data_IF_058156332473
#
_entry.id   IF_058156332473
#
_cell.length_a   1.000
_cell.length_b   1.000
_cell.length_c   1.000
_cell.angle_alpha   90.00
_cell.angle_beta   90.00
_cell.angle_gamma   90.00
#
_symmetry.space_group_name_H-M   'P 1'
#
loop_
_entity.id
_entity.type
_entity.pdbx_description
1 polymer ?
#
# COMPACT_ATOMS: atom_id res chain seq x y z
N UNK A 1 19.98 -0.05 53.91
CA UNK A 1 18.56 -0.98 53.63
C UNK A 1 17.86 -0.03 53.33
N UNK A 2 18.23 1.67 53.20
CA UNK A 2 17.57 2.30 52.21
C UNK A 2 17.82 2.53 50.48
N UNK A 3 19.11 2.29 50.32
CA UNK A 3 19.71 2.67 49.20
C UNK A 3 19.75 1.06 48.28
N UNK A 4 19.43 -0.24 49.10
CA UNK A 4 18.25 -1.49 48.35
C UNK A 4 17.26 -1.54 47.65
N UNK A 5 16.72 -0.40 48.59
CA UNK A 5 15.21 -0.55 48.43
C UNK A 5 15.18 0.77 47.12
N UNK A 6 15.96 1.70 47.33
CA UNK A 6 16.16 2.79 45.78
C UNK A 6 16.23 1.90 44.87
N UNK A 7 17.29 1.11 45.09
CA UNK A 7 17.61 -0.18 43.48
C UNK A 7 16.62 -0.81 42.93
N UNK A 8 16.20 -1.13 44.14
CA UNK A 8 14.77 -2.20 44.14
C UNK A 8 13.88 -1.56 42.81
N UNK A 9 13.30 -0.52 43.96
CA UNK A 9 12.26 1.01 43.31
C UNK A 9 12.32 1.36 41.95
N UNK A 10 14.02 1.65 41.20
CA UNK A 10 14.45 2.29 40.40
C UNK A 10 14.51 0.53 39.12
N UNK A 11 14.65 -0.29 39.51
CA UNK A 11 15.00 -1.52 38.62
C UNK A 11 13.27 -2.22 38.32
N UNK A 12 12.38 -2.01 39.51
CA UNK A 12 11.21 -2.21 38.83
C UNK A 12 10.67 -1.45 38.47
N UNK A 13 10.49 0.20 38.42
CA UNK A 13 9.88 0.94 37.63
C UNK A 13 10.61 1.35 35.92
N UNK A 14 11.89 0.86 35.89
CA UNK A 14 12.50 0.54 34.57
C UNK A 14 12.09 -0.93 33.80
N UNK A 15 11.94 -1.80 34.41
CA UNK A 15 11.09 -2.83 34.19
C UNK A 15 9.87 -2.35 33.47
N UNK A 16 8.83 -2.17 34.23
CA UNK A 16 7.72 -1.67 33.87
C UNK A 16 7.68 -0.27 32.60
N UNK A 17 8.04 0.24 32.53
CA UNK A 17 8.81 1.22 31.75
C UNK A 17 8.38 0.49 30.30
N UNK A 18 9.78 -0.44 30.13
CA UNK A 18 10.10 -1.22 29.57
C UNK A 18 9.16 -1.71 28.76
N UNK A 19 7.99 -2.80 29.14
CA UNK A 19 6.89 -3.54 29.06
C UNK A 19 6.18 -3.06 28.89
N UNK A 20 5.63 -1.93 29.01
CA UNK A 20 5.00 -0.61 28.48
C UNK A 20 5.05 -0.25 27.24
N UNK A 21 6.63 0.36 26.81
CA UNK A 21 7.09 0.47 25.54
C UNK A 21 7.26 0.04 24.54
N UNK A 22 7.47 -2.05 25.25
CA UNK A 22 6.69 -3.25 24.24
C UNK A 22 5.58 -3.26 23.81
N UNK A 23 4.82 -3.37 24.85
CA UNK A 23 3.14 -3.30 24.66
C UNK A 23 2.63 -2.05 23.68
N UNK A 24 3.52 -0.93 24.12
CA UNK A 24 2.80 0.29 23.35
C UNK A 24 3.36 0.01 21.64
N UNK A 25 4.51 -0.79 21.17
CA UNK A 25 5.25 -0.88 20.48
C UNK A 25 4.33 -2.18 19.51
N UNK A 26 4.02 -2.73 20.33
CA UNK A 26 3.27 -3.93 19.46
C UNK A 26 1.62 -3.34 19.47
N UNK A 27 1.07 -2.88 20.20
CA UNK A 27 -0.48 -2.29 19.73
C UNK A 27 -0.04 -1.14 18.42
N UNK A 28 0.73 -0.31 18.14
CA UNK A 28 1.63 0.97 17.01
C UNK A 28 1.15 0.21 16.35
N UNK A 29 2.24 -1.64 16.50
CA UNK A 29 2.27 -2.17 15.22
C UNK A 29 0.65 -3.03 14.77
N UNK A 30 0.45 -3.26 15.00
CA UNK A 30 -0.81 -4.11 14.88
C UNK A 30 -1.62 -2.89 14.61
N UNK A 31 -1.87 -1.57 15.15
CA UNK A 31 -2.66 -0.56 14.37
C UNK A 31 -1.76 -0.13 13.08
N UNK A 32 -0.91 -0.26 12.08
CA UNK A 32 -0.37 0.32 11.38
C UNK A 32 -0.68 -0.78 10.20
N UNK A 33 -0.74 -2.27 10.52
CA UNK A 33 -0.65 -3.52 9.02
C UNK A 33 -2.11 -4.13 9.15
N UNK A 34 -2.62 -4.27 7.80
CA UNK A 34 -4.35 -4.78 7.68
C UNK A 34 -3.67 -6.43 8.12
N UNK A 35 -4.57 -6.72 8.77
CA UNK A 35 -4.18 -8.25 9.37
C UNK A 35 -4.86 -9.76 8.00
N UNK A 36 -5.11 -9.59 7.20
CA UNK A 36 -5.41 -10.48 5.81
C UNK A 36 -4.47 -10.29 5.13
N UNK A 37 -3.88 -8.91 4.83
CA UNK A 37 -2.47 -9.26 4.21
C UNK A 37 -1.19 -9.00 4.67
N UNK A 38 -1.52 -8.20 5.75
CA UNK A 38 0.04 -7.96 6.26
C UNK A 38 0.88 -6.86 5.99
N UNK A 39 0.51 -6.68 5.11
CA UNK A 39 0.70 -5.05 4.27
C UNK A 39 0.38 -4.24 5.35
N UNK A 40 1.46 -2.71 5.49
CA UNK A 40 0.70 -1.80 5.64
C UNK A 40 -0.69 -1.12 5.37
N UNK A 41 -1.05 -0.82 6.63
CA UNK A 41 -2.66 -0.11 5.98
C UNK A 41 -2.70 1.36 5.60
N UNK A 42 -3.96 2.10 5.86
CA UNK A 42 -4.47 3.25 5.03
C UNK A 42 -3.98 4.37 6.36
N UNK A 43 -3.56 4.07 7.42
CA UNK A 43 -2.93 4.45 8.66
C UNK A 43 -1.70 5.10 8.45
N UNK A 44 -0.66 4.30 8.07
CA UNK A 44 0.49 3.88 7.91
C UNK A 44 0.75 4.90 6.81
N UNK A 45 -0.07 4.38 5.64
CA UNK A 45 0.37 5.22 4.03
C UNK A 45 0.41 6.59 4.39
N UNK A 46 -0.81 7.41 5.09
CA UNK A 46 -1.13 8.91 5.30
C UNK A 46 0.12 9.24 5.89
N UNK A 47 0.24 8.73 7.17
CA UNK A 47 1.87 9.43 8.13
C UNK A 47 2.57 9.39 7.36
N UNK A 48 3.05 8.37 6.53
CA UNK A 48 4.37 8.14 5.45
C UNK A 48 4.35 9.31 4.77
N UNK A 49 3.09 9.09 3.56
CA UNK A 49 2.92 10.31 3.01
C UNK A 49 3.30 11.96 3.30
N UNK A 50 2.22 12.05 4.13
CA UNK A 50 2.61 13.13 5.23
C UNK A 50 3.93 13.59 5.25
N UNK A 51 5.24 12.67 6.04
CA UNK A 51 6.62 12.90 5.93
C UNK A 51 7.21 13.22 5.10
N UNK A 52 6.77 12.92 3.96
CA UNK A 52 7.73 12.86 2.47
C UNK A 52 7.12 14.43 1.95
N UNK A 53 5.95 14.44 2.15
CA UNK A 53 5.36 15.79 1.86
C UNK A 53 5.81 17.03 2.61
N UNK A 54 5.95 16.60 3.86
CA UNK A 54 6.45 17.81 5.10
C UNK A 54 7.88 18.19 4.91
N UNK A 55 8.76 16.82 4.34
CA UNK A 55 9.94 17.50 4.06
C UNK A 55 10.54 17.59 2.72
N UNK A 56 9.27 18.06 1.94
CA UNK A 56 9.12 17.93 0.74
C UNK A 56 10.31 17.21 -0.37
N UNK A 57 10.14 16.08 -0.06
CA UNK A 57 10.53 15.02 -1.10
C UNK A 57 9.77 14.59 -2.12
N UNK A 58 10.33 14.49 -3.35
CA UNK A 58 9.88 14.19 -4.30
C UNK A 58 9.26 12.92 -4.98
N UNK A 59 7.96 12.18 -4.66
CA UNK A 59 7.63 10.90 -4.64
C UNK A 59 6.74 10.85 -5.93
N UNK A 60 5.99 9.25 -6.12
CA UNK A 60 4.83 9.07 -6.73
C UNK A 60 4.16 8.13 -6.03
N UNK A 61 3.05 8.73 -5.97
CA UNK A 61 1.43 7.54 -5.71
C UNK A 61 0.64 6.75 -6.71
N UNK A 62 0.95 5.69 -6.55
CA UNK A 62 0.28 4.66 -7.55
C UNK A 62 -0.73 4.06 -7.24
N UNK A 63 -2.02 3.97 -7.16
CA UNK A 63 -3.70 3.81 -6.77
C UNK A 63 -3.59 2.35 -7.57
N UNK A 64 -3.69 0.67 -7.20
CA UNK A 64 -4.04 -0.10 -8.00
C UNK A 64 -5.87 -0.62 -7.50
N UNK A 65 -6.48 -1.40 -8.35
CA UNK A 65 -8.03 -1.87 -7.66
C UNK A 65 -7.39 -3.62 -8.78
N UNK A 66 -7.86 -4.31 -7.69
CA UNK A 66 -8.58 -5.51 -8.41
C UNK A 66 -9.78 -5.69 -9.84
N UNK A 67 -9.90 -5.60 -10.54
CA UNK A 67 -10.29 -5.63 -11.99
C UNK A 67 -11.88 -6.55 -11.38
N UNK A 68 -12.93 -6.45 -11.56
CA UNK A 68 -14.02 -7.26 -11.19
C UNK A 68 -14.10 -8.04 -9.56
N UNK A 69 -13.37 -7.65 -9.17
CA UNK A 69 -13.07 -8.25 -7.31
C UNK A 69 -14.69 -8.40 -6.81
N UNK A 70 -15.61 -8.08 -7.20
CA UNK A 70 -17.09 -8.43 -6.41
C UNK A 70 -17.13 -9.08 -7.51
N UNK A 71 -17.27 -9.56 -8.71
CA UNK A 71 -17.11 -10.37 -9.39
C UNK A 71 -16.86 -11.52 -8.82
N UNK A 72 -15.78 -11.86 -8.77
CA UNK A 72 -14.78 -12.47 -7.70
C UNK A 72 -15.75 -13.35 -6.29
N UNK A 73 -15.77 -12.65 -5.81
CA UNK A 73 -16.42 -12.97 -3.98
C UNK A 73 -17.61 -13.54 -4.70
N UNK A 74 -18.76 -12.89 -5.67
CA UNK A 74 -20.26 -13.34 -6.02
C UNK A 74 -19.83 -14.47 -6.76
N UNK A 75 -18.68 -15.00 -7.23
CA UNK A 75 -18.96 -16.52 -8.36
C UNK A 75 -18.34 -17.48 -7.30
N UNK A 76 -17.09 -16.83 -6.36
CA UNK A 76 -16.14 -18.24 -5.75
C UNK A 76 -16.41 -17.79 -4.48
N UNK A 77 -17.25 -17.30 -3.46
CA UNK A 77 -17.14 -16.87 -2.24
C UNK A 77 -15.84 -15.65 -1.86
N UNK A 78 -16.01 -15.33 -0.51
CA UNK A 78 -15.56 -14.36 0.44
C UNK A 78 -14.20 -14.88 0.42
N UNK A 79 -13.82 -16.42 0.87
CA UNK A 79 -12.84 -17.08 0.52
C UNK A 79 -11.58 -16.87 -0.51
N UNK A 80 -12.33 -16.59 -1.66
CA UNK A 80 -11.43 -16.87 -3.02
C UNK A 80 -10.96 -15.09 -2.99
N UNK A 81 -12.04 -14.23 -2.29
CA UNK A 81 -11.56 -12.90 -2.66
C UNK A 81 -10.52 -12.70 -1.90
N UNK A 82 -10.42 -12.96 -0.62
CA UNK A 82 -9.40 -13.30 0.70
C UNK A 82 -8.12 -13.78 -0.02
N UNK A 83 -8.15 -15.08 -0.91
CA UNK A 83 -6.71 -15.75 -1.39
C UNK A 83 -6.43 -14.80 -2.19
N UNK A 84 -7.25 -13.69 -3.29
CA UNK A 84 -7.14 -12.98 -4.43
C UNK A 84 -6.02 -12.32 -3.41
N UNK A 85 -7.12 -11.60 -2.56
CA UNK A 85 -6.02 -10.03 -1.86
C UNK A 85 -4.68 -10.68 -1.09
N UNK A 86 -4.18 -11.85 -0.85
CA UNK A 86 -3.24 -12.05 0.04
C UNK A 86 -2.28 -12.62 -1.47
N UNK A 87 -2.87 -13.04 -2.67
CA UNK A 87 -1.94 -13.39 -3.46
C UNK A 87 -1.09 -12.02 -4.26
N UNK A 88 -1.75 -11.01 -4.53
CA UNK A 88 -1.60 -9.88 -5.08
C UNK A 88 -0.62 -9.12 -3.99
N UNK A 89 -1.24 -9.41 -2.54
CA UNK A 89 0.08 -8.12 -1.46
C UNK A 89 1.42 -9.32 -1.32
N UNK A 90 1.31 -10.53 -1.35
CA UNK A 90 2.57 -11.42 -1.51
C UNK A 90 3.69 -10.75 -2.33
N UNK A 91 2.92 -10.66 -3.92
CA UNK A 91 3.47 -10.67 -4.75
C UNK A 91 4.25 -8.74 -4.92
N UNK A 92 2.75 -7.45 -4.36
CA UNK A 92 3.37 -6.29 -3.51
C UNK A 92 4.29 -6.17 -2.40
N UNK A 93 4.58 -7.04 -1.77
CA UNK A 93 6.08 -7.56 -0.63
C UNK A 93 7.23 -7.86 -1.36
N UNK A 94 6.94 -8.62 -2.24
CA UNK A 94 8.30 -9.23 -3.31
C UNK A 94 8.70 -7.78 -3.90
N UNK A 95 7.98 -6.66 -4.22
CA UNK A 95 8.46 -5.73 -5.00
C UNK A 95 9.35 -4.07 -4.10
N UNK A 96 8.70 -4.90 -2.70
CA UNK A 96 9.28 -3.62 -1.76
C UNK A 96 10.72 -3.46 -1.68
N UNK A 97 11.49 -1.59 -1.59
CA UNK A 97 12.63 -1.62 -1.32
C UNK A 97 12.71 -0.15 -0.54
N UNK A 98 13.83 0.10 -0.12
CA UNK A 98 14.46 1.12 0.22
C UNK A 98 13.03 2.59 -0.25
N UNK A 99 13.39 2.56 -1.45
CA UNK A 99 12.29 3.65 -2.32
C UNK A 99 10.89 2.93 -2.84
N UNK A 100 10.33 1.58 -2.25
CA UNK A 100 9.02 1.69 -2.82
C UNK A 100 8.41 0.70 -1.54
N UNK A 101 7.32 1.68 -1.12
CA UNK A 101 6.51 0.51 -0.12
C UNK A 101 5.13 0.37 -0.78
N UNK A 102 4.68 -0.77 -0.51
CA UNK A 102 2.34 -1.00 -0.51
C UNK A 102 2.30 -1.01 0.83
N UNK A 103 0.93 -0.43 0.20
CA UNK A 103 -0.31 -0.76 1.35
C UNK A 103 -1.53 -0.55 1.01
N UNK A 104 -1.92 -1.93 2.00
CA UNK A 104 -3.70 -1.87 1.70
C UNK A 104 -4.16 -1.15 2.06
N UNK A 105 -4.89 -0.39 0.98
CA UNK A 105 -5.80 0.97 1.39
C UNK A 105 -6.97 0.91 1.71
N UNK A 106 -8.12 0.12 0.90
CA UNK A 106 -9.31 -0.03 1.21
C UNK A 106 -9.64 -1.71 0.83
N UNK A 107 -10.65 -2.12 1.23
CA UNK A 107 -11.11 -3.33 0.28
C UNK A 107 -10.20 -4.07 -0.87
N UNK A 108 -10.29 -4.25 -1.52
CA UNK A 108 -9.38 -4.07 -2.95
C UNK A 108 -8.15 -3.53 -3.32
N UNK A 109 -8.52 -2.53 -2.86
CA UNK A 109 -6.98 -1.06 -3.06
C UNK A 109 -6.18 -1.70 -2.62
N UNK A 110 -5.65 -1.09 -3.07
CA UNK A 110 -3.08 -1.27 -2.88
C UNK A 110 -3.13 0.29 -3.30
N UNK A 111 -2.01 0.91 -2.50
CA UNK A 111 -1.55 1.93 -2.72
C UNK A 111 0.21 1.71 -2.76
N UNK A 112 0.92 2.39 -3.51
CA UNK A 112 2.12 2.41 -3.19
C UNK A 112 2.93 3.61 -3.18
N UNK A 113 3.82 3.64 -2.60
CA UNK A 113 4.88 4.70 -2.29
C UNK A 113 6.18 4.96 -3.15
N UNK A 114 6.03 5.41 -4.46
CA UNK A 114 7.91 5.14 -4.90
C UNK A 114 8.56 6.68 -4.43
N UNK A 115 9.23 6.57 -3.74
CA UNK A 115 10.07 7.53 -2.70
C UNK A 115 11.25 8.61 -4.16
N UNK A 116 10.34 8.82 -5.21
CA UNK A 116 10.78 9.26 -6.62
C UNK A 116 9.89 9.87 -7.53
N UNK A 117 10.47 10.87 -8.02
CA UNK A 117 9.01 11.32 -9.22
C UNK A 117 10.50 11.33 -10.60
N UNK A 118 10.87 10.69 -10.58
CA UNK A 118 11.67 10.26 -12.15
C UNK A 118 11.22 9.47 -12.72
N UNK A 119 10.82 10.08 -14.06
CA UNK A 119 9.76 9.35 -15.21
C UNK A 119 10.30 8.12 -15.46
N UNK A 120 11.74 7.48 -15.59
CA UNK A 120 12.08 6.00 -16.02
C UNK A 120 11.84 5.23 -14.84
N UNK A 121 12.26 5.36 -13.56
CA UNK A 121 11.49 4.73 -12.48
C UNK A 121 10.16 4.80 -12.14
N UNK A 122 9.61 5.79 -12.07
CA UNK A 122 8.04 5.72 -12.31
C UNK A 122 7.52 4.62 -13.64
N UNK A 123 7.68 4.60 -14.76
CA UNK A 123 7.42 3.97 -15.33
C UNK A 123 7.68 2.49 -15.47
N UNK A 124 9.24 2.20 -15.06
CA UNK A 124 9.44 0.49 -14.63
C UNK A 124 8.97 0.43 -13.97
N UNK A 125 8.56 1.09 -12.41
CA UNK A 125 7.61 0.55 -11.47
C UNK A 125 6.03 0.01 -11.88
N UNK A 126 5.33 1.16 -12.78
CA UNK A 126 4.70 1.36 -13.30
C UNK A 126 4.51 -0.45 -14.06
N UNK A 127 4.85 -0.89 -14.92
CA UNK A 127 4.96 -1.87 -15.65
C UNK A 127 5.23 -3.30 -14.89
N UNK A 128 6.06 -2.91 -13.36
CA UNK A 128 6.37 -4.26 -12.16
C UNK A 128 4.75 -4.28 -11.67
N UNK A 129 4.22 -3.26 -11.43
CA UNK A 129 3.19 -3.30 -10.56
C UNK A 129 1.67 -3.67 -11.91
N UNK A 130 1.79 -3.55 -13.50
CA UNK A 130 1.41 -4.40 -13.69
C UNK A 130 1.34 -6.00 -14.11
N UNK A 131 2.76 -6.54 -13.86
CA UNK A 131 3.28 -7.23 -14.19
C UNK A 131 2.41 -8.49 -12.85
N UNK A 132 2.06 -8.03 -11.34
CA UNK A 132 1.66 -8.24 -10.27
C UNK A 132 0.54 -8.97 -10.82
N UNK A 133 -0.78 -8.47 -11.94
CA UNK A 133 -2.14 -9.04 -12.47
C UNK A 133 -1.69 -9.95 -13.80
N UNK A 134 -0.44 -9.78 -14.14
CA UNK A 134 -0.24 -10.33 -14.92
C UNK A 134 -0.19 -11.99 -14.92
N UNK A 135 0.41 -12.25 -13.32
CA UNK A 135 0.47 -14.52 -13.14
C UNK A 135 -1.19 -14.89 -12.80
N UNK A 136 -1.75 -15.59 -13.33
CA UNK A 136 -2.28 -16.40 -12.44
C UNK A 136 -2.45 -16.29 -10.71
N UNK A 137 -3.86 -16.46 -10.33
CA UNK A 137 -3.68 -16.10 -8.91
C UNK A 137 -4.48 -17.75 -8.59
N UNK A 138 -4.36 -18.19 -7.67
CA UNK A 138 -4.81 -19.92 -7.31
C UNK A 138 -6.42 -19.35 -6.34
N UNK A 139 -7.62 -19.43 -6.62
CA UNK A 139 -8.65 -19.28 -6.02
C UNK A 139 -9.15 -20.67 -6.14
N UNK A 140 -9.25 -21.22 -4.61
CA UNK A 140 -10.15 -22.13 -4.33
C UNK A 140 -9.90 -23.63 -5.13
N UNK A 141 -7.94 -23.64 -4.82
CA UNK A 141 -7.52 -24.72 -5.53
C UNK A 141 -7.51 -24.58 -7.28
N UNK A 142 -8.06 -23.97 -7.91
CA UNK A 142 -8.32 -23.35 -9.24
C UNK A 142 -6.97 -22.10 -9.84
N UNK A 143 -6.42 -22.62 -10.90
CA UNK A 143 -5.73 -21.07 -11.75
C UNK A 143 -6.72 -20.56 -12.13
N UNK A 144 -6.36 -18.62 -12.10
CA UNK A 144 -7.05 -17.92 -12.89
C UNK A 144 -7.07 -16.36 -12.69
N UNK A 145 -7.03 -16.11 -13.71
CA UNK A 145 -6.68 -14.63 -14.50
C UNK A 145 -7.22 -13.57 -14.17
N UNK A 146 -6.66 -12.05 -13.46
CA UNK A 146 -7.46 -11.18 -12.38
C UNK A 146 -6.52 -10.12 -13.21
N UNK A 147 -7.56 -9.06 -13.58
CA UNK A 147 -6.75 -7.94 -14.08
C UNK A 147 -6.30 -6.89 -12.73
N UNK A 148 -6.13 -5.66 -12.98
CA UNK A 148 -5.50 -5.11 -11.97
C UNK A 148 -5.67 -3.35 -12.75
N UNK A 149 -6.32 -2.25 -12.41
CA UNK A 149 -6.27 -1.08 -13.17
C UNK A 149 -5.57 -0.16 -11.80
N UNK A 150 -4.71 0.91 -12.37
CA UNK A 150 -3.38 1.40 -11.98
C UNK A 150 -3.59 3.02 -12.30
N UNK A 151 -3.78 3.79 -11.31
CA UNK A 151 -3.42 5.58 -11.54
C UNK A 151 -2.48 6.02 -10.57
N UNK A 152 -1.60 6.63 -11.45
CA UNK A 152 -0.66 7.27 -11.34
C UNK A 152 -0.55 8.54 -11.28
N UNK A 153 0.33 9.51 -10.37
CA UNK A 153 0.30 10.97 -9.69
C UNK A 153 1.55 11.40 -9.00
N UNK A 154 2.13 11.90 -9.33
CA UNK A 154 3.34 12.28 -8.69
C UNK A 154 3.22 14.04 -8.02
N UNK A 155 3.66 13.79 -6.82
CA UNK A 155 4.28 15.17 -6.12
C UNK A 155 6.16 15.63 -6.60
N UNK A 156 6.30 16.83 -6.58
CA UNK A 156 4.91 17.93 -6.66
C UNK A 156 4.54 18.45 -8.03
N UNK A 157 5.28 17.30 -8.58
CA UNK A 157 4.53 17.83 -10.93
C UNK A 157 3.39 17.62 -10.82
N UNK A 158 2.14 17.08 -10.31
CA UNK A 158 1.12 16.85 -10.36
C UNK A 158 0.20 17.93 -9.38
N UNK A 159 0.54 17.94 -8.46
CA UNK A 159 -0.18 18.85 -7.15
C UNK A 159 0.99 18.40 -6.24
N UNK A 160 0.76 19.65 -5.11
CA UNK A 160 1.79 20.06 -3.95
C UNK A 160 0.79 19.70 -2.65
N UNK A 161 -0.57 19.55 -3.06
CA UNK A 161 -1.30 18.67 -1.97
C UNK A 161 -1.20 17.26 -1.69
N UNK A 162 -1.40 16.84 -0.73
CA UNK A 162 -1.46 15.00 -0.16
C UNK A 162 -2.38 15.03 -0.47
N UNK A 163 -3.97 15.65 -0.17
CA UNK A 163 -5.02 14.59 -0.71
C UNK A 163 -5.69 14.87 -1.85
N UNK A 164 -5.23 15.89 -2.46
CA UNK A 164 -5.39 15.92 -4.01
C UNK A 164 -4.19 15.16 -4.88
N UNK A 165 -3.27 14.86 -4.21
CA UNK A 165 -1.99 13.69 -4.83
C UNK A 165 -2.95 12.45 -4.73
N UNK A 166 -3.73 11.75 -3.83
CA UNK A 166 -4.76 10.97 -4.08
C UNK A 166 -5.61 10.60 -4.92
N UNK A 167 -6.31 11.57 -5.05
CA UNK A 167 -7.36 12.25 -6.07
C UNK A 167 -6.97 12.20 -7.52
N UNK A 168 -5.79 12.56 -7.81
CA UNK A 168 -5.24 12.73 -9.00
C UNK A 168 -4.87 11.14 -9.09
N UNK A 169 -4.27 10.07 -8.55
CA UNK A 169 -3.99 8.60 -8.77
C UNK A 169 -5.33 7.54 -8.99
N UNK A 170 -6.17 8.60 -8.14
CA UNK A 170 -7.72 7.88 -8.38
C UNK A 170 -8.10 8.21 -9.36
N UNK A 171 -8.34 9.38 -10.14
CA UNK A 171 -8.55 9.64 -11.38
C UNK A 171 -8.28 8.90 -11.87
N UNK A 172 -6.35 8.70 -12.25
CA UNK A 172 -6.12 8.33 -13.23
C UNK A 172 -6.11 6.60 -13.21
N UNK A 173 -6.41 6.24 -12.39
CA UNK A 173 -6.92 4.41 -12.06
C UNK A 173 -8.60 4.69 -12.85
N UNK A 174 -9.29 5.46 -12.32
CA UNK A 174 -10.54 5.24 -13.12
C UNK A 174 -10.70 5.85 -14.07
N UNK A 175 -9.42 6.37 -14.94
CA UNK A 175 -9.79 6.30 -16.70
C UNK A 175 -9.49 4.50 -16.97
N UNK A 176 -8.55 4.27 -16.51
CA UNK A 176 -8.39 3.05 -16.88
C UNK A 176 -9.37 1.92 -16.86
N UNK A 177 -9.87 1.68 -15.86
CA UNK A 177 -11.37 1.28 -15.69
C UNK A 177 -12.20 1.42 -16.56
N UNK A 178 -12.32 2.58 -16.99
CA UNK A 178 -13.36 3.05 -18.26
C UNK A 178 -12.81 2.29 -19.33
N UNK A 179 -11.43 2.30 -19.84
CA UNK A 179 -10.75 2.55 -21.20
C UNK A 179 -10.19 0.62 -20.99
N UNK A 180 -11.18 -0.16 -20.20
CA UNK A 180 -11.11 -1.93 -20.69
C UNK A 180 -10.17 -2.38 -19.93
N UNK A 181 -9.43 -1.32 -18.27
CA UNK A 181 -9.51 -1.82 -17.27
C UNK A 181 -7.92 -2.87 -17.60
N UNK A 182 -6.84 -3.33 -16.51
CA UNK A 182 -5.78 -4.26 -17.05
C UNK A 182 -4.78 -3.66 -17.45
N UNK A 183 -4.57 -2.47 -16.95
CA UNK A 183 -3.43 -1.31 -17.31
C UNK A 183 -3.18 -0.14 -16.39
N UNK A 184 -2.27 0.59 -16.70
CA UNK A 184 -1.91 1.67 -16.33
C UNK A 184 -2.33 3.13 -16.91
N UNK A 185 -2.49 4.24 -16.15
CA UNK A 185 -2.65 5.71 -16.66
C UNK A 185 -1.92 6.45 -15.44
N UNK A 186 -1.52 7.79 -16.36
CA UNK A 186 -1.03 9.31 -15.47
C UNK A 186 -1.68 9.77 -15.41
N UNK A 187 -1.65 10.38 -14.06
CA UNK A 187 -2.42 11.95 -13.92
C UNK A 187 -2.43 13.28 -15.19
N UNK A 188 -2.60 13.45 -15.76
CA UNK A 188 -3.11 14.55 -16.40
C UNK A 188 -2.65 14.26 -18.07
N UNK A 189 -2.17 13.06 -18.11
CA UNK A 189 -2.00 12.01 -20.01
C UNK A 189 -2.94 12.24 -20.21
N UNK A 190 -3.50 12.97 -21.37
CA UNK A 190 -4.60 12.17 -22.08
C UNK A 190 -3.48 10.50 -22.98
N UNK A 191 -4.77 9.43 -22.73
CA UNK A 191 -4.90 7.93 -23.04
C UNK A 191 -4.69 8.48 -24.77
N UNK A 192 -4.02 9.24 -25.92
CA UNK A 192 -3.83 9.80 -27.12
C UNK A 192 -2.32 9.69 -27.33
N UNK A 193 -1.83 8.41 -27.55
CA UNK A 193 -0.60 8.29 -28.42
C UNK A 193 -0.59 6.53 -28.84
#
# INVERSE_FOLDING_TARGET
VIICWVCFDNYRRRKLLQELEQARAIMESAAQHDFLTGLPNRSKFMKDLEQLIGARIPCTVMMLDIDNFKKINDTYGHTAGDEALQQVANRLKDMQSQILTSYRFAGDEFILILRSSQSMLVEKTAYQCRQVFAKDVTLCGTKRRIGGSIGIASYPKDTDNLEQLIVCADDAMYKVKKNGKNDFAYYGKSTEE
#
